data_IF_553105435572
#
_entry.id   IF_553105435572
#
_cell.length_a   1.000
_cell.length_b   1.000
_cell.length_c   1.000
_cell.angle_alpha   90.00
_cell.angle_beta   90.00
_cell.angle_gamma   90.00
#
_symmetry.space_group_name_H-M   'P 1'
#
loop_
_entity.id
_entity.type
_entity.pdbx_description
1 polymer ?
#
# COMPACT_ATOMS: atom_id res chain seq x y z
N UNK A 1 -33.83 1.61 5.07
CA UNK A 1 -32.46 0.71 3.98
C UNK A 1 -32.72 -0.11 3.51
N UNK A 2 -32.25 -0.39 2.30
CA UNK A 2 -32.40 -1.89 2.01
C UNK A 2 -31.34 -2.55 2.60
N UNK A 3 -32.15 -3.99 2.61
CA UNK A 3 -30.53 -4.87 3.39
C UNK A 3 -28.97 -4.81 2.72
N UNK A 4 -27.82 -4.78 3.09
CA UNK A 4 -26.71 -5.25 3.22
C UNK A 4 -26.27 -6.13 2.19
N UNK A 5 -27.00 -6.82 2.37
CA UNK A 5 -27.36 -8.27 1.67
C UNK A 5 -27.34 -8.28 0.16
N UNK A 6 -28.57 -7.22 -0.21
CA UNK A 6 -29.38 -6.89 -1.39
C UNK A 6 -28.25 -5.98 -2.11
N UNK A 7 -27.36 -5.61 -1.76
CA UNK A 7 -26.15 -4.86 -2.71
C UNK A 7 -24.98 -6.19 -3.13
N UNK A 8 -24.84 -7.06 -1.96
CA UNK A 8 -23.85 -8.09 -2.39
C UNK A 8 -24.43 -9.29 -3.23
N UNK A 9 -25.54 -9.63 -3.06
CA UNK A 9 -26.04 -10.90 -3.31
C UNK A 9 -26.17 -10.22 -5.44
N UNK A 10 -26.57 -9.41 -5.87
CA UNK A 10 -25.81 -8.85 -7.13
C UNK A 10 -24.87 -9.13 -7.76
N UNK A 11 -24.01 -8.92 -7.13
CA UNK A 11 -22.25 -9.24 -7.50
C UNK A 11 -21.65 -11.03 -7.02
N UNK A 12 -22.63 -11.66 -6.82
CA UNK A 12 -22.09 -12.97 -6.74
C UNK A 12 -23.01 -13.56 -8.25
N UNK A 13 -21.98 -14.91 -8.61
CA UNK A 13 -22.64 -15.42 -9.88
C UNK A 13 -24.31 -15.80 -9.57
N UNK A 14 -25.20 -15.95 -10.82
CA UNK A 14 -26.65 -15.71 -10.52
C UNK A 14 -27.13 -17.48 -9.92
N UNK A 15 -25.99 -18.43 -9.74
CA UNK A 15 -26.55 -19.63 -9.35
C UNK A 15 -25.20 -20.68 -9.28
N UNK A 16 -25.52 -21.67 -8.73
CA UNK A 16 -24.63 -22.91 -8.04
C UNK A 16 -23.50 -23.15 -9.38
N UNK A 17 -24.20 -23.28 -10.77
CA UNK A 17 -23.03 -24.13 -11.87
C UNK A 17 -22.37 -22.69 -12.43
N UNK A 18 -22.40 -21.48 -12.33
CA UNK A 18 -22.16 -20.09 -12.54
C UNK A 18 -20.64 -19.67 -11.52
N UNK A 19 -20.77 -20.23 -10.71
CA UNK A 19 -19.69 -20.49 -9.60
C UNK A 19 -18.15 -21.48 -9.24
N UNK A 20 -16.86 -20.64 -10.30
CA UNK A 20 -16.20 -21.70 -10.20
C UNK A 20 -15.24 -22.28 -9.25
N UNK A 21 -15.56 -23.60 -8.96
CA UNK A 21 -14.65 -24.08 -8.08
C UNK A 21 -14.05 -25.21 -8.80
N UNK A 22 -12.84 -24.90 -9.30
CA UNK A 22 -11.60 -25.43 -10.18
C UNK A 22 -10.44 -25.13 -9.81
N UNK A 23 -10.08 -26.77 -9.27
CA UNK A 23 -8.29 -26.45 -8.68
C UNK A 23 -7.92 -27.89 -9.31
N UNK A 24 -6.23 -27.44 -9.00
CA UNK A 24 -5.47 -28.37 -9.09
C UNK A 24 -5.32 -29.63 -8.30
N UNK A 25 -4.62 -30.61 -8.60
CA UNK A 25 -3.96 -31.96 -7.33
C UNK A 25 -3.72 -31.49 -6.27
N UNK A 26 -2.92 -30.20 -5.70
CA UNK A 26 -2.66 -29.41 -5.25
C UNK A 26 -3.15 -29.33 -3.67
N UNK A 27 -4.61 -29.44 -3.73
CA UNK A 27 -5.40 -28.66 -3.08
C UNK A 27 -6.49 -30.01 -2.68
N UNK A 28 -6.59 -30.99 -1.10
CA UNK A 28 -6.93 -31.80 -0.89
C UNK A 28 -8.75 -32.07 -1.40
N UNK A 29 -8.83 -32.77 -1.85
CA UNK A 29 -9.96 -33.53 -2.38
C UNK A 29 -11.33 -32.92 -1.10
N UNK A 30 -10.86 -33.41 0.50
CA UNK A 30 -12.00 -33.29 1.27
C UNK A 30 -12.43 -31.46 1.29
N UNK A 31 -11.12 -30.74 1.32
CA UNK A 31 -11.11 -28.69 1.33
C UNK A 31 -11.76 -28.73 -0.75
N UNK A 32 -11.97 -29.19 -1.39
CA UNK A 32 -12.95 -28.98 -2.36
C UNK A 32 -14.23 -29.32 -1.83
N UNK A 33 -14.40 -30.23 -1.53
CA UNK A 33 -15.63 -30.99 -1.00
C UNK A 33 -15.87 -29.82 0.11
N UNK A 34 -15.82 -29.27 0.61
CA UNK A 34 -16.06 -28.35 1.94
C UNK A 34 -16.47 -26.77 1.04
N UNK A 35 -15.66 -26.51 0.03
CA UNK A 35 -16.52 -25.50 -0.83
C UNK A 35 -17.29 -25.48 -1.42
N UNK A 36 -17.21 -26.81 -2.13
CA UNK A 36 -18.99 -27.30 -2.77
C UNK A 36 -19.62 -27.20 -1.49
N UNK A 37 -19.64 -27.69 -0.48
CA UNK A 37 -20.87 -27.53 0.66
C UNK A 37 -21.43 -26.01 1.11
N UNK A 38 -19.93 -25.34 1.32
CA UNK A 38 -20.51 -23.63 1.20
C UNK A 38 -20.81 -23.06 0.14
N UNK A 39 -20.60 -23.48 -0.95
CA UNK A 39 -21.17 -23.12 -2.39
C UNK A 39 -22.57 -23.10 -2.14
N UNK A 40 -22.87 -24.90 -1.91
CA UNK A 40 -24.54 -25.46 -1.56
C UNK A 40 -25.18 -24.07 -0.70
N UNK A 41 -24.19 -23.94 0.41
CA UNK A 41 -25.14 -23.30 1.70
C UNK A 41 -25.61 -21.35 0.95
N UNK A 42 -24.78 -21.03 0.39
CA UNK A 42 -24.62 -20.23 -0.37
C UNK A 42 -25.92 -19.18 -0.91
N UNK A 43 -26.71 -20.75 -1.92
CA UNK A 43 -27.90 -20.58 -2.73
C UNK A 43 -28.98 -21.23 -1.77
N UNK A 44 -28.97 -22.00 -0.86
CA UNK A 44 -29.75 -22.22 0.04
C UNK A 44 -30.06 -21.57 1.31
N UNK A 45 -31.44 -22.23 2.18
CA UNK A 45 -31.71 -21.83 3.24
C UNK A 45 -31.01 -22.09 4.44
N UNK A 46 -30.14 -22.39 4.43
CA UNK A 46 -29.43 -22.89 5.54
C UNK A 46 -28.99 -21.44 6.44
N UNK A 47 -28.86 -22.24 7.79
CA UNK A 47 -28.38 -21.11 9.21
C UNK A 47 -27.17 -20.35 8.80
N UNK A 48 -26.98 -19.08 9.21
CA UNK A 48 -25.99 -18.04 9.28
C UNK A 48 -24.92 -19.19 9.83
N UNK A 49 -25.38 -19.35 11.21
CA UNK A 49 -24.27 -20.22 11.96
C UNK A 49 -23.29 -21.19 11.25
N UNK A 50 -24.28 -22.06 10.31
CA UNK A 50 -23.40 -22.84 9.44
C UNK A 50 -22.92 -22.68 8.32
N UNK A 51 -23.11 -21.55 7.76
CA UNK A 51 -22.36 -20.91 6.50
C UNK A 51 -21.10 -20.42 7.78
N UNK A 52 -21.06 -19.63 8.47
CA UNK A 52 -19.89 -19.18 9.07
C UNK A 52 -18.80 -20.18 9.52
N UNK A 53 -19.26 -21.06 9.87
CA UNK A 53 -18.20 -22.40 10.71
C UNK A 53 -17.76 -23.13 9.30
N UNK A 54 -18.28 -23.29 8.52
CA UNK A 54 -17.73 -24.12 7.21
C UNK A 54 -16.55 -22.89 6.83
N UNK A 55 -17.30 -21.81 6.34
CA UNK A 55 -16.15 -20.55 6.04
C UNK A 55 -15.25 -20.59 6.72
N UNK A 56 -14.93 -20.52 8.10
CA UNK A 56 -14.01 -20.29 9.12
C UNK A 56 -12.96 -21.83 8.88
N UNK A 57 -13.41 -23.29 8.52
CA UNK A 57 -12.73 -24.17 8.62
C UNK A 57 -11.86 -23.92 7.67
N UNK A 58 -12.71 -23.51 6.52
CA UNK A 58 -11.78 -23.02 5.23
C UNK A 58 -10.77 -22.11 5.35
N UNK A 59 -10.76 -21.03 5.96
CA UNK A 59 -9.64 -20.20 6.42
C UNK A 59 -8.55 -20.26 7.15
N UNK A 60 -8.94 -21.26 8.29
CA UNK A 60 -7.76 -21.87 9.16
C UNK A 60 -7.00 -22.84 8.06
N UNK A 61 -7.50 -24.30 7.46
CA UNK A 61 -6.41 -25.09 6.65
C UNK A 61 -5.66 -24.21 5.74
N UNK A 62 -6.77 -23.26 5.00
CA UNK A 62 -5.49 -22.78 4.14
C UNK A 62 -4.59 -21.56 4.57
N UNK A 63 -5.09 -20.88 5.65
CA UNK A 63 -4.01 -20.13 6.38
C UNK A 63 -2.81 -21.10 6.67
N UNK A 64 -3.35 -22.00 7.52
CA UNK A 64 -2.34 -23.55 7.30
C UNK A 64 -1.49 -23.62 5.93
N UNK A 65 -1.38 -23.64 5.13
CA UNK A 65 -1.12 -23.86 3.72
C UNK A 65 -0.12 -23.25 3.29
N UNK A 66 -1.20 -21.68 3.60
CA UNK A 66 -0.01 -20.00 3.31
C UNK A 66 0.74 -20.20 3.74
N UNK A 67 0.96 -20.19 5.49
CA UNK A 67 2.16 -20.02 6.29
C UNK A 67 3.12 -21.39 5.96
N UNK A 68 2.98 -22.57 5.22
CA UNK A 68 3.93 -23.72 5.71
C UNK A 68 4.73 -23.39 4.39
N UNK A 69 5.93 -22.70 5.22
CA UNK A 69 7.41 -22.41 4.42
C UNK A 69 7.39 -21.01 3.66
N UNK A 70 8.29 -21.27 2.70
CA UNK A 70 8.93 -19.66 2.08
C UNK A 70 7.46 -19.23 1.21
N UNK A 71 6.76 -18.42 1.35
CA UNK A 71 6.13 -17.27 0.32
C UNK A 71 6.35 -17.69 -1.19
N UNK A 72 7.38 -17.72 -1.09
CA UNK A 72 7.67 -17.80 -3.03
C UNK A 72 7.38 -19.24 -3.78
N UNK A 73 6.91 -20.05 -2.72
CA UNK A 73 6.16 -21.61 -3.22
C UNK A 73 5.11 -22.06 -2.83
N UNK A 74 4.28 -21.12 -2.05
CA UNK A 74 3.19 -20.86 -1.86
C UNK A 74 1.61 -21.44 -3.23
N UNK A 75 1.22 -22.12 -3.36
CA UNK A 75 0.95 -22.71 -4.90
C UNK A 75 -0.72 -21.14 -4.84
N UNK A 76 -0.96 -21.03 -5.99
CA UNK A 76 -1.48 -20.57 -6.49
C UNK A 76 -3.22 -20.92 -6.38
N UNK A 77 -3.14 -22.25 -6.20
CA UNK A 77 -4.45 -22.49 -5.74
C UNK A 77 -5.05 -22.50 -4.73
N UNK A 78 -4.08 -22.53 -3.55
CA UNK A 78 -3.81 -22.43 -1.92
C UNK A 78 -4.33 -20.71 -1.97
N UNK A 79 -3.45 -20.07 -2.47
CA UNK A 79 -4.07 -18.51 -2.70
C UNK A 79 -5.90 -18.20 -2.74
N UNK A 80 -6.06 -19.19 -3.93
CA UNK A 80 -7.58 -19.36 -4.32
C UNK A 80 -8.71 -19.95 -3.52
N UNK A 81 -8.05 -20.64 -2.73
CA UNK A 81 -8.93 -21.47 -1.51
C UNK A 81 -9.34 -21.04 -0.37
N UNK A 82 -8.36 -19.66 0.00
CA UNK A 82 -8.01 -18.35 0.92
C UNK A 82 -9.08 -17.51 0.48
N UNK A 83 -8.67 -17.08 -0.75
CA UNK A 83 -10.27 -15.94 -1.32
C UNK A 83 -11.38 -16.64 -1.08
N UNK A 84 -11.39 -17.40 -1.60
CA UNK A 84 -12.85 -18.44 -1.51
C UNK A 84 -13.13 -18.45 0.25
N UNK A 85 -12.21 -19.29 1.14
CA UNK A 85 -12.88 -18.98 2.49
C UNK A 85 -13.17 -17.53 3.03
N UNK A 86 -12.38 -16.56 2.09
CA UNK A 86 -12.87 -15.15 2.78
C UNK A 86 -14.15 -14.47 2.33
N UNK A 87 -14.50 -15.10 0.81
CA UNK A 87 -15.70 -14.32 0.46
C UNK A 87 -17.15 -15.89 0.94
N UNK A 88 -16.98 -16.48 1.44
CA UNK A 88 -17.90 -17.48 1.98
C UNK A 88 -17.91 -16.99 3.55
N UNK A 89 -16.91 -16.89 4.57
CA UNK A 89 -17.04 -15.71 5.62
C UNK A 89 -18.07 -14.17 5.25
N UNK A 90 -17.60 -13.49 4.58
CA UNK A 90 -18.40 -12.17 4.01
C UNK A 90 -20.00 -12.21 3.91
N UNK A 91 -19.77 -13.42 2.93
CA UNK A 91 -21.64 -13.75 2.66
C UNK A 91 -21.95 -14.14 3.90
N UNK A 92 -21.69 -14.93 4.80
CA UNK A 92 -22.47 -15.44 6.32
C UNK A 92 -22.18 -14.44 7.53
N UNK A 93 -21.59 -13.77 7.23
CA UNK A 93 -21.49 -12.37 8.10
C UNK A 93 -22.49 -11.19 7.69
N UNK A 94 -22.70 -11.27 5.82
CA UNK A 94 -23.46 -9.81 6.04
C UNK A 94 -24.82 -10.67 5.48
N UNK A 95 -25.33 -11.95 5.13
CA UNK A 95 -26.52 -12.77 4.97
C UNK A 95 -28.06 -11.62 5.78
N UNK A 96 -27.33 -11.42 6.56
CA UNK A 96 -28.99 -10.86 7.79
C UNK A 96 -28.83 -9.37 8.01
N UNK A 97 -28.95 -9.03 9.42
CA UNK A 97 -29.05 -8.04 9.95
C UNK A 97 -27.77 -8.09 10.68
N UNK A 98 -26.35 -7.47 9.83
CA UNK A 98 -25.36 -7.73 10.65
C UNK A 98 -24.93 -6.34 11.88
N UNK A 99 -24.06 -6.70 12.72
CA UNK A 99 -24.11 -5.75 13.49
C UNK A 99 -23.15 -4.90 12.99
N UNK A 100 -22.58 -3.64 13.48
CA UNK A 100 -21.11 -2.97 12.92
C UNK A 100 -20.12 -3.53 12.92
N UNK A 101 -19.78 -4.45 14.50
CA UNK A 101 -18.64 -5.34 14.38
C UNK A 101 -18.54 -6.19 13.14
N UNK A 102 -19.64 -6.88 12.98
CA UNK A 102 -19.75 -7.73 11.80
C UNK A 102 -19.50 -7.27 10.53
N UNK A 103 -19.68 -6.31 10.11
CA UNK A 103 -19.65 -5.14 8.58
C UNK A 103 -18.08 -4.75 9.07
N UNK A 104 -17.51 -4.49 10.14
CA UNK A 104 -16.18 -4.24 10.08
C UNK A 104 -14.91 -5.50 10.07
N UNK A 105 -15.97 -6.73 10.56
CA UNK A 105 -15.41 -8.23 10.28
C UNK A 105 -14.79 -8.33 9.45
N UNK A 106 -16.22 -8.20 8.49
CA UNK A 106 -16.44 -8.60 6.88
C UNK A 106 -15.67 -7.54 6.31
N UNK A 107 -15.13 -6.51 6.19
CA UNK A 107 -14.05 -5.40 5.73
C UNK A 107 -12.83 -6.32 5.69
N UNK A 108 -12.04 -6.57 6.85
CA UNK A 108 -11.08 -7.05 7.47
C UNK A 108 -10.80 -8.53 6.97
N UNK A 109 -11.95 -9.47 6.43
CA UNK A 109 -12.03 -10.87 5.93
C UNK A 109 -11.56 -11.07 4.19
N UNK A 110 -12.09 -9.68 3.94
CA UNK A 110 -12.26 -9.30 2.34
C UNK A 110 -10.56 -9.30 2.08
N UNK A 111 -9.99 -8.07 3.19
CA UNK A 111 -8.75 -7.44 2.90
C UNK A 111 -7.36 -8.99 3.56
N UNK A 112 -7.73 -9.23 3.98
CA UNK A 112 -6.82 -10.28 4.75
C UNK A 112 -7.08 -11.63 3.19
N UNK A 113 -8.26 -11.27 2.50
CA UNK A 113 -8.55 -12.29 0.94
C UNK A 113 -7.80 -11.79 0.09
N UNK A 114 -7.65 -9.93 0.01
CA UNK A 114 -6.71 -9.55 -0.77
C UNK A 114 -5.04 -9.67 -0.80
N UNK A 115 -4.54 -9.37 0.32
CA UNK A 115 -3.58 -9.51 0.78
C UNK A 115 -2.61 -10.61 0.93
N UNK A 116 -3.59 -11.40 0.98
CA UNK A 116 -2.75 -13.17 1.36
C UNK A 116 -3.63 -14.43 0.39
N UNK A 117 -4.45 -13.65 -0.63
CA UNK A 117 -5.48 -14.59 -1.62
C UNK A 117 -5.03 -14.46 -2.46
N UNK A 118 -5.60 -14.60 -4.05
CA UNK A 118 -5.40 -14.12 -5.29
C UNK A 118 -6.86 -14.00 -5.87
N UNK A 119 -6.76 -12.88 -6.96
CA UNK A 119 -7.90 -12.71 -7.92
C UNK A 119 -8.96 -13.86 -8.09
N UNK A 120 -10.15 -13.96 -7.25
CA UNK A 120 -11.31 -14.73 -7.99
C UNK A 120 -12.41 -14.14 -8.29
N UNK A 121 -13.37 -14.22 -9.49
CA UNK A 121 -14.10 -13.84 -9.73
C UNK A 121 -14.47 -12.20 -10.55
N UNK A 122 -13.23 -12.00 -11.34
CA UNK A 122 -12.89 -10.37 -11.18
C UNK A 122 -12.73 -9.36 -10.18
N UNK A 123 -12.12 -10.03 -9.04
CA UNK A 123 -11.86 -8.99 -7.77
C UNK A 123 -13.11 -9.20 -6.91
N UNK A 124 -13.96 -9.85 -7.00
CA UNK A 124 -14.78 -9.67 -6.32
C UNK A 124 -15.25 -9.28 -4.82
N UNK A 125 -13.72 -10.00 -4.07
CA UNK A 125 -13.50 -9.12 -2.78
C UNK A 125 -13.18 -7.48 -3.05
N UNK A 126 -12.55 -6.66 -3.83
CA UNK A 126 -12.40 -5.55 -3.89
C UNK A 126 -13.50 -4.70 -4.24
N UNK A 127 -14.58 -5.80 -4.91
CA UNK A 127 -16.14 -4.91 -5.18
C UNK A 127 -17.07 -4.91 -4.11
N UNK A 128 -16.97 -6.14 -3.04
CA UNK A 128 -17.81 -5.96 -1.93
C UNK A 128 -17.23 -5.23 -1.19
N UNK A 129 -15.67 -5.09 -0.91
CA UNK A 129 -15.42 -3.97 -0.26
C UNK A 129 -16.09 -2.64 -0.11
N UNK A 130 -15.77 -2.35 -1.25
CA UNK A 130 -15.99 -0.68 -2.03
C UNK A 130 -18.04 -0.65 -1.46
N UNK A 131 -19.15 -1.99 -1.63
CA UNK A 131 -19.80 -2.10 -0.98
C UNK A 131 -20.38 -1.82 0.74
N UNK A 132 -19.51 -2.60 1.11
CA UNK A 132 -19.21 -3.05 2.83
C UNK A 132 -18.98 -1.21 3.30
N UNK A 133 -17.83 -0.28 2.42
CA UNK A 133 -17.18 0.94 2.63
C UNK A 133 -18.65 1.84 2.59
N UNK A 134 -19.07 1.95 1.39
CA UNK A 134 -20.40 2.52 0.88
C UNK A 134 -21.49 2.41 2.00
N UNK A 135 -21.91 1.11 2.43
CA UNK A 135 -22.52 1.21 3.66
C UNK A 135 -21.97 1.80 5.26
N UNK A 136 -20.98 1.52 5.93
CA UNK A 136 -20.03 2.40 6.38
C UNK A 136 -20.00 3.66 6.56
N UNK A 137 -20.11 4.53 5.45
CA UNK A 137 -19.65 5.37 5.18
C UNK A 137 -21.48 6.58 5.00
N UNK A 138 -22.25 5.20 4.86
CA UNK A 138 -23.82 5.98 4.92
C UNK A 138 -24.39 5.82 6.47
N UNK A 139 -23.61 4.47 7.15
CA UNK A 139 -24.77 4.82 8.80
C UNK A 139 -23.67 5.73 9.68
N UNK A 140 -22.34 6.74 9.03
CA UNK A 140 -21.88 7.00 10.02
C UNK A 140 -22.19 8.67 9.51
N UNK A 141 -22.56 9.19 8.24
CA UNK A 141 -23.56 10.07 7.97
C UNK A 141 -24.80 10.36 8.73
N UNK A 142 -25.80 9.13 9.35
CA UNK A 142 -26.80 9.37 9.99
C UNK A 142 -26.29 9.37 11.32
N UNK A 143 -25.25 9.55 11.97
CA UNK A 143 -24.50 9.91 13.25
C UNK A 143 -24.61 11.28 13.49
N UNK A 144 -23.57 11.59 11.98
CA UNK A 144 -22.99 13.00 12.13
C UNK A 144 -24.42 14.44 12.32
N UNK A 145 -25.35 13.81 11.78
CA UNK A 145 -26.61 14.50 11.77
C UNK A 145 -27.03 14.85 13.50
N UNK A 146 -26.77 14.21 14.47
CA UNK A 146 -26.89 14.39 15.48
C UNK A 146 -26.21 14.81 16.92
N UNK A 147 -24.53 14.80 16.68
CA UNK A 147 -23.50 15.56 17.36
C UNK A 147 -23.35 16.60 16.52
N UNK A 148 -23.78 17.54 15.77
CA UNK A 148 -23.21 18.94 15.58
C UNK A 148 -22.91 20.14 16.50
N UNK A 149 -21.50 19.65 17.73
CA UNK A 149 -20.97 20.91 18.35
C UNK A 149 -19.62 20.93 18.33
N UNK A 150 -18.74 21.82 17.42
CA UNK A 150 -17.65 22.33 17.83
C UNK A 150 -16.39 21.79 18.29
N UNK A 151 -15.35 21.25 17.33
CA UNK A 151 -13.84 21.89 17.52
C UNK A 151 -13.26 21.59 16.84
N UNK A 152 -12.22 23.47 17.08
CA UNK A 152 -11.15 23.94 16.17
C UNK A 152 -10.16 23.61 16.44
N UNK A 153 -9.72 23.05 15.57
CA UNK A 153 -8.41 21.81 15.71
C UNK A 153 -7.21 22.74 15.39
N UNK A 154 -6.57 23.63 16.56
CA UNK A 154 -5.65 24.25 16.28
C UNK A 154 -4.19 24.06 15.76
N UNK A 155 -3.77 24.05 14.64
CA UNK A 155 -2.50 23.11 14.17
C UNK A 155 -1.47 23.94 15.21
N UNK A 156 -0.70 22.49 15.86
CA UNK A 156 0.55 22.47 16.10
C UNK A 156 1.67 22.52 15.19
N UNK A 157 2.69 23.54 15.54
CA UNK A 157 4.06 23.47 14.48
C UNK A 157 4.64 22.31 15.50
N UNK A 158 4.66 21.60 14.43
CA UNK A 158 6.22 20.35 14.94
C UNK A 158 7.28 21.42 14.41
N UNK A 159 8.51 20.96 15.03
CA UNK A 159 9.73 21.72 15.09
C UNK A 159 10.32 20.41 13.42
N UNK A 160 10.74 20.71 12.57
CA UNK A 160 11.13 20.40 11.38
C UNK A 160 12.47 20.45 11.96
N UNK A 161 13.37 19.29 11.21
CA UNK A 161 14.59 18.67 11.48
C UNK A 161 15.26 18.89 10.20
N UNK A 162 16.07 19.97 10.77
CA UNK A 162 17.37 21.21 10.71
C UNK A 162 18.31 20.17 9.40
N UNK A 163 17.28 20.34 8.00
CA UNK A 163 17.96 19.97 6.76
C UNK A 163 19.05 20.88 6.50
N UNK A 164 20.42 20.58 6.82
CA UNK A 164 21.53 21.41 6.11
C UNK A 164 21.17 22.47 4.60
N UNK A 165 21.86 23.10 4.05
CA UNK A 165 21.32 24.22 2.81
C UNK A 165 22.05 22.79 1.89
N UNK A 166 21.19 22.54 1.35
CA UNK A 166 22.02 21.52 -0.21
C UNK A 166 22.18 22.36 -1.02
N UNK A 167 24.07 22.17 -1.44
CA UNK A 167 24.57 22.80 -2.62
C UNK A 167 23.90 22.70 -3.58
N UNK A 168 24.60 23.93 -4.57
CA UNK A 168 23.92 23.71 -5.89
C UNK A 168 25.16 22.38 -6.83
N UNK A 169 26.15 22.19 -6.18
CA UNK A 169 26.80 21.46 -6.61
C UNK A 169 26.39 19.85 -6.74
N UNK A 170 25.89 19.69 -5.70
CA UNK A 170 24.93 18.51 -5.36
C UNK A 170 23.53 17.95 -5.57
N UNK A 171 22.90 19.18 -6.08
CA UNK A 171 21.21 19.16 -5.68
C UNK A 171 21.15 18.75 -6.81
N UNK A 172 19.88 17.58 -7.20
CA UNK A 172 19.04 16.84 -7.91
C UNK A 172 18.33 18.29 -8.91
N UNK A 173 18.58 18.14 -10.06
CA UNK A 173 17.88 19.06 -11.07
C UNK A 173 16.60 19.20 -11.09
N UNK A 174 16.07 20.47 -10.74
CA UNK A 174 14.85 20.71 -11.24
C UNK A 174 14.24 21.26 -12.47
N UNK A 175 12.99 20.90 -12.91
CA UNK A 175 12.55 20.81 -14.67
C UNK A 175 11.03 21.01 -14.32
N UNK A 176 10.41 21.86 -15.36
CA UNK A 176 8.63 22.33 -14.69
C UNK A 176 8.81 21.43 -16.45
N UNK A 177 7.95 20.86 -16.27
CA UNK A 177 6.48 19.86 -17.76
C UNK A 177 7.57 19.80 -19.16
N UNK A 178 8.90 19.16 -18.99
CA UNK A 178 9.53 18.63 -19.77
C UNK A 178 8.43 17.82 -20.70
N UNK A 179 8.82 18.18 -22.21
CA UNK A 179 8.23 17.17 -23.29
C UNK A 179 8.51 15.74 -23.10
N UNK A 180 8.11 15.03 -23.47
CA UNK A 180 8.47 13.14 -23.23
C UNK A 180 9.71 12.95 -24.03
N UNK A 181 10.08 13.83 -24.99
CA UNK A 181 11.49 13.73 -25.90
C UNK A 181 12.57 13.66 -25.25
N UNK A 182 12.05 15.21 -24.68
CA UNK A 182 13.60 15.91 -23.94
C UNK A 182 13.56 15.30 -22.27
N UNK A 183 12.71 14.69 -21.36
CA UNK A 183 12.68 13.57 -20.70
C UNK A 183 13.69 12.29 -21.22
N UNK A 184 12.92 11.41 -21.86
CA UNK A 184 13.81 10.94 -22.81
C UNK A 184 14.87 10.44 -22.96
N UNK A 185 15.56 12.10 -23.43
CA UNK A 185 16.73 12.20 -24.20
C UNK A 185 17.76 12.31 -23.31
N UNK A 186 17.37 13.54 -22.26
CA UNK A 186 18.71 13.93 -20.90
C UNK A 186 18.46 13.07 -19.41
N UNK A 187 17.23 12.42 -19.84
CA UNK A 187 17.05 11.71 -18.30
C UNK A 187 16.98 10.22 -18.12
N UNK A 188 16.28 9.46 -19.06
CA UNK A 188 15.78 8.36 -18.69
C UNK A 188 16.98 7.45 -19.59
N UNK A 189 17.08 7.72 -21.15
CA UNK A 189 17.93 7.01 -21.51
C UNK A 189 19.82 7.02 -21.07
N UNK A 190 20.28 8.53 -20.14
CA UNK A 190 21.18 8.70 -19.82
C UNK A 190 21.28 8.00 -18.35
N UNK A 191 20.38 7.55 -17.15
CA UNK A 191 20.03 6.95 -16.36
C UNK A 191 20.15 8.24 -15.53
N UNK A 192 19.81 9.55 -15.43
CA UNK A 192 19.75 10.75 -14.69
C UNK A 192 18.74 10.88 -13.90
N UNK A 193 18.92 11.42 -12.34
CA UNK A 193 17.92 11.70 -11.62
C UNK A 193 17.56 13.12 -12.52
N UNK A 194 15.99 13.38 -12.08
CA UNK A 194 15.65 14.89 -12.35
C UNK A 194 14.57 14.51 -10.96
N UNK A 195 14.08 16.29 -10.62
CA UNK A 195 12.56 16.29 -10.43
C UNK A 195 11.99 17.38 -11.17
N UNK A 196 10.35 16.45 -12.01
CA UNK A 196 9.73 16.88 -12.28
C UNK A 196 8.31 17.44 -11.77
N UNK A 197 8.53 19.08 -11.96
CA UNK A 197 7.95 19.60 -11.59
C UNK A 197 6.55 20.61 -12.11
N UNK A 198 5.45 19.97 -12.15
CA UNK A 198 3.88 20.77 -12.38
C UNK A 198 3.22 19.51 -12.92
N UNK A 199 4.04 18.41 -13.11
CA UNK A 199 2.71 17.38 -13.24
C UNK A 199 2.11 16.81 -12.92
N UNK A 200 1.85 16.65 -11.59
CA UNK A 200 0.97 16.16 -10.81
C UNK A 200 0.44 17.34 -10.41
N UNK A 201 0.10 18.39 -10.40
CA UNK A 201 -0.69 19.55 -9.91
C UNK A 201 -2.06 19.42 -10.26
N UNK A 202 -2.72 19.03 -10.97
CA UNK A 202 -4.02 18.53 -11.88
C UNK A 202 -4.81 17.56 -10.87
N UNK A 203 -4.08 16.55 -10.59
CA UNK A 203 -4.52 15.43 -9.82
C UNK A 203 -5.75 15.75 -8.74
N UNK A 204 -6.50 14.96 -8.50
CA UNK A 204 -7.91 15.60 -7.49
C UNK A 204 -6.88 15.36 -6.08
N UNK A 205 -5.89 14.56 -5.86
CA UNK A 205 -5.63 14.98 -4.51
C UNK A 205 -4.91 15.74 -4.08
N UNK A 206 -4.75 17.04 -5.13
CA UNK A 206 -4.65 18.74 -4.53
C UNK A 206 -5.87 19.55 -4.56
N UNK A 207 -6.52 19.13 -5.56
CA UNK A 207 -7.28 19.77 -6.12
C UNK A 207 -9.40 19.76 -5.73
N UNK A 208 -9.35 18.30 -5.30
CA UNK A 208 -10.75 17.97 -5.69
C UNK A 208 -10.78 17.40 -3.76
N UNK A 209 -10.15 16.58 -3.58
CA UNK A 209 -10.15 15.94 -1.85
C UNK A 209 -8.62 15.96 -2.07
N UNK A 210 -8.06 17.33 -1.27
CA UNK A 210 -6.83 17.22 -0.31
C UNK A 210 -7.08 15.95 0.59
N UNK A 211 -5.24 15.66 0.52
CA UNK A 211 -5.04 14.68 1.18
C UNK A 211 -5.02 15.39 2.70
N UNK A 212 -5.67 15.71 3.70
CA UNK A 212 -5.75 15.65 4.73
C UNK A 212 -5.89 14.23 6.22
N UNK A 213 -5.75 14.31 7.11
CA UNK A 213 -6.06 13.25 7.62
C UNK A 213 -7.20 13.09 8.01
N UNK A 214 -8.21 13.88 7.99
CA UNK A 214 -9.66 13.87 8.20
C UNK A 214 -10.44 13.05 6.75
N UNK A 215 -9.87 13.73 5.65
CA UNK A 215 -10.50 13.50 4.49
C UNK A 215 -9.95 11.69 3.88
N UNK A 216 -8.41 11.48 4.23
CA UNK A 216 -8.24 9.94 4.30
C UNK A 216 -9.48 9.22 5.54
N UNK A 217 -9.60 10.06 6.64
CA UNK A 217 -10.69 9.32 7.78
C UNK A 217 -12.29 9.14 6.99
N UNK A 218 -12.32 9.68 6.59
CA UNK A 218 -13.78 9.19 5.22
C UNK A 218 -13.77 8.07 4.32
N UNK A 219 -12.59 8.19 3.95
CA UNK A 219 -12.51 7.24 2.71
C UNK A 219 -11.57 5.72 2.95
N UNK A 220 -11.09 5.73 3.70
CA UNK A 220 -10.91 4.37 5.05
C UNK A 220 -11.78 3.47 5.89
N UNK A 221 -12.11 4.35 7.11
CA UNK A 221 -11.26 3.80 8.08
C UNK A 221 -10.46 2.00 8.16
N UNK A 222 -11.80 1.56 8.34
CA UNK A 222 -11.71 0.02 7.84
C UNK A 222 -10.56 -1.04 7.82
N UNK A 223 -10.09 -0.16 6.77
CA UNK A 223 -9.18 -1.18 6.01
C UNK A 223 -7.93 -1.30 6.49
N UNK A 224 -7.97 -3.10 6.17
CA UNK A 224 -6.26 -3.53 7.00
C UNK A 224 -4.83 -3.12 5.73
N UNK A 225 -3.93 -3.00 6.10
CA UNK A 225 -2.78 -2.72 5.50
C UNK A 225 -1.83 -3.21 6.36
N UNK A 226 -0.25 -3.67 5.88
CA UNK A 226 1.06 -3.93 6.83
C UNK A 226 1.23 -2.38 6.82
N UNK A 227 1.87 -2.50 8.33
CA UNK A 227 3.07 -1.67 8.79
C UNK A 227 4.35 -1.90 9.07
N UNK A 228 5.04 -1.43 8.46
CA UNK A 228 6.73 -1.37 9.75
C UNK A 228 6.98 -1.27 10.74
N UNK A 229 7.27 -1.36 12.10
CA UNK A 229 7.28 -1.07 12.68
C UNK A 229 8.70 -1.48 13.54
N UNK A 230 9.72 -0.39 13.67
CA UNK A 230 11.13 -0.32 14.11
C UNK A 230 11.53 0.98 13.60
N UNK A 231 13.19 1.16 13.56
CA UNK A 231 13.83 2.34 13.03
C UNK A 231 13.50 2.78 12.35
N UNK A 232 14.60 1.24 11.45
CA UNK A 232 14.76 1.10 9.94
C UNK A 232 14.64 -0.30 10.32
N UNK A 233 14.13 -0.96 8.72
CA UNK A 233 14.25 -2.38 8.19
C UNK A 233 15.60 -2.91 8.52
N UNK A 234 16.75 -2.61 8.58
CA UNK A 234 17.80 -3.10 9.18
C UNK A 234 18.02 -3.45 10.36
N UNK A 235 16.77 -2.95 11.07
CA UNK A 235 17.64 -3.01 12.70
C UNK A 235 16.55 -4.13 13.44
N UNK A 236 17.69 -5.00 14.29
CA UNK A 236 17.16 -6.49 14.83
C UNK A 236 15.64 -6.56 15.14
N UNK A 237 15.39 -4.99 15.78
CA UNK A 237 13.91 -5.10 16.63
C UNK A 237 12.51 -4.74 15.76
N UNK A 238 13.07 -4.59 14.12
CA UNK A 238 11.92 -3.96 13.56
C UNK A 238 11.09 -5.36 13.21
N UNK A 239 9.89 -5.14 12.93
CA UNK A 239 8.56 -6.11 12.67
C UNK A 239 7.74 -5.46 11.89
N UNK A 240 7.42 -6.26 11.04
CA UNK A 240 5.85 -6.10 10.56
C UNK A 240 4.13 -6.59 10.78
N UNK A 241 3.63 -5.63 11.21
CA UNK A 241 2.29 -6.18 11.38
C UNK A 241 0.97 -5.42 11.18
N UNK A 242 -0.17 -6.14 11.26
CA UNK A 242 -0.81 -6.04 10.21
C UNK A 242 -2.37 -5.65 11.22
N UNK A 243 -2.26 -3.94 10.41
CA UNK A 243 -3.43 -2.88 11.49
C UNK A 243 -4.34 -2.31 10.15
N UNK A 244 -5.30 -1.81 11.04
CA UNK A 244 -6.46 -0.84 10.08
C UNK A 244 -5.86 0.07 10.26
N UNK A 245 -5.83 1.05 9.03
CA UNK A 245 -5.10 2.49 9.09
C UNK A 245 -5.93 3.03 9.93
N UNK A 246 -6.94 3.12 10.90
CA UNK A 246 -7.29 3.48 12.25
C UNK A 246 -6.31 3.54 13.30
N UNK A 247 -6.22 2.39 13.33
CA UNK A 247 -5.26 1.90 14.53
C UNK A 247 -3.52 2.06 14.22
N UNK A 248 -3.02 2.70 12.93
CA UNK A 248 -2.10 3.02 12.63
C UNK A 248 -1.93 4.82 12.85
N UNK A 249 -2.85 5.21 12.18
CA UNK A 249 -3.12 6.96 12.92
C UNK A 249 -3.15 7.19 13.96
N UNK A 250 -3.68 6.26 14.37
CA UNK A 250 -4.08 6.61 16.14
C UNK A 250 -2.64 5.76 17.38
N UNK A 251 -2.07 5.44 16.67
CA UNK A 251 -1.31 4.86 17.24
C UNK A 251 0.16 5.44 16.96
N UNK A 252 0.19 5.68 16.02
CA UNK A 252 1.65 6.32 14.88
C UNK A 252 1.57 8.24 14.45
N UNK A 253 0.81 8.38 14.28
CA UNK A 253 0.63 9.58 13.60
C UNK A 253 0.01 10.61 14.81
N UNK A 254 -1.30 10.52 15.53
CA UNK A 254 -1.71 11.55 16.49
C UNK A 254 -1.68 11.62 17.76
N UNK A 255 -1.64 10.05 18.05
CA UNK A 255 -1.94 10.11 19.70
C UNK A 255 -3.20 10.58 20.31
N UNK A 256 -4.59 11.01 19.60
CA UNK A 256 -5.36 11.51 19.55
C UNK A 256 -6.74 11.26 18.54
N UNK A 257 -7.47 10.37 17.89
CA UNK A 257 -8.23 10.08 17.86
C UNK A 257 -8.99 10.17 16.43
N UNK A 258 -9.35 8.80 16.08
CA UNK A 258 -10.12 8.25 14.90
C UNK A 258 -10.51 9.00 13.17
N UNK A 259 -10.62 7.89 12.20
CA UNK A 259 -10.36 6.94 11.42
C UNK A 259 -10.39 6.78 10.03
N UNK A 260 -8.96 6.31 9.40
CA UNK A 260 -8.50 6.54 7.79
C UNK A 260 -8.13 5.48 6.74
N UNK A 261 -8.12 5.79 5.88
CA UNK A 261 -6.91 5.65 4.32
C UNK A 261 -8.07 5.66 2.92
N UNK A 262 -7.87 5.40 1.72
CA UNK A 262 -6.90 4.88 0.66
C UNK A 262 -7.86 5.78 -0.59
N UNK A 263 -6.64 6.17 -1.97
CA UNK A 263 -6.95 6.80 -2.44
C UNK A 263 -6.90 6.65 -4.06
N UNK A 264 -7.15 5.20 -4.71
CA UNK A 264 -6.97 5.15 -6.29
C UNK A 264 -7.35 5.95 -7.27
N UNK A 265 -8.92 6.86 -7.18
CA UNK A 265 -9.38 7.76 -7.87
C UNK A 265 -8.53 9.07 -7.69
N UNK A 266 -7.72 8.93 -6.90
CA UNK A 266 -7.11 11.16 -6.62
C UNK A 266 -6.06 10.84 -7.60
N UNK A 267 -5.07 10.04 -7.78
CA UNK A 267 -4.12 10.01 -8.67
C UNK A 267 -3.95 9.93 -10.07
N UNK A 268 -3.04 9.69 -10.92
CA UNK A 268 -3.15 9.58 -12.38
C UNK A 268 -1.45 8.99 -12.47
N UNK A 269 -1.60 8.26 -13.37
CA UNK A 269 0.43 7.96 -13.88
C UNK A 269 0.80 8.50 -14.54
N UNK A 270 1.85 9.13 -14.20
CA UNK A 270 2.51 10.28 -14.79
C UNK A 270 2.94 9.98 -16.37
N UNK A 271 2.78 10.35 -16.88
CA UNK A 271 2.69 10.04 -18.78
C UNK A 271 3.72 9.51 -19.17
N UNK A 272 5.24 10.30 -18.65
CA UNK A 272 6.37 9.71 -18.76
C UNK A 272 6.76 7.93 -18.89
N UNK A 273 5.77 7.30 -18.36
CA UNK A 273 5.61 5.78 -17.94
C UNK A 273 5.61 5.44 -19.48
N UNK A 274 4.83 6.23 -20.49
CA UNK A 274 4.49 5.24 -21.55
C UNK A 274 5.64 5.47 -22.60
N UNK A 275 6.78 5.62 -22.08
CA UNK A 275 8.36 5.60 -22.46
C UNK A 275 8.95 4.42 -22.52
N UNK A 276 8.77 3.62 -21.28
CA UNK A 276 9.17 2.02 -21.15
C UNK A 276 8.85 1.22 -22.26
N UNK A 277 9.29 -0.21 -22.15
CA UNK A 277 9.35 -1.43 -22.88
C UNK A 277 8.23 -2.15 -22.06
N UNK A 278 7.83 -2.17 -21.02
CA UNK A 278 6.80 -3.02 -20.24
C UNK A 278 5.44 -2.25 -20.77
N UNK A 279 3.88 -2.62 -20.59
CA UNK A 279 2.47 -2.61 -20.01
C UNK A 279 2.29 -1.69 -19.14
N UNK A 280 0.88 -0.86 -19.35
CA UNK A 280 0.69 -0.07 -18.19
C UNK A 280 -0.17 -0.90 -16.99
N UNK A 281 -0.28 -2.42 -16.97
CA UNK A 281 -0.83 -3.08 -16.33
C UNK A 281 0.27 -3.63 -15.58
N UNK A 282 1.45 -3.76 -15.74
CA UNK A 282 2.94 -4.42 -14.86
C UNK A 282 3.23 -3.16 -14.08
N UNK A 283 2.48 -1.91 -13.94
CA UNK A 283 3.27 -0.98 -13.27
C UNK A 283 2.68 -0.72 -12.24
N UNK A 284 3.92 -0.98 -11.04
CA UNK A 284 3.20 -1.63 -9.88
C UNK A 284 3.22 0.04 -8.75
N UNK A 285 2.01 0.48 -8.27
CA UNK A 285 2.08 1.33 -7.39
C UNK A 285 1.98 1.67 -6.15
N UNK A 286 2.68 1.97 -5.51
CA UNK A 286 2.89 1.79 -3.84
C UNK A 286 3.05 3.32 -3.24
N UNK A 287 1.95 3.05 -2.04
CA UNK A 287 1.70 4.11 -1.01
C UNK A 287 2.74 4.65 0.42
N UNK A 288 3.48 5.17 0.10
CA UNK A 288 4.39 5.79 1.43
C UNK A 288 3.86 6.95 2.60
N UNK A 289 2.83 6.50 2.87
CA UNK A 289 2.80 7.29 4.34
C UNK A 289 3.13 7.29 6.14
N UNK A 290 3.85 7.65 6.62
CA UNK A 290 4.26 8.31 7.73
C UNK A 290 4.01 9.22 8.61
N UNK A 291 4.96 9.15 9.77
CA UNK A 291 4.93 10.36 10.43
C UNK A 291 6.68 11.08 9.97
N UNK A 292 6.53 12.13 10.76
CA UNK A 292 8.31 12.60 10.37
C UNK A 292 9.04 12.06 11.35
N UNK A 293 10.10 11.57 10.67
CA UNK A 293 11.57 10.74 11.20
C UNK A 293 11.56 9.40 10.33
N UNK A 294 10.49 9.12 9.76
CA UNK A 294 10.46 7.85 9.21
C UNK A 294 11.31 7.98 8.32
N UNK A 295 12.55 6.83 8.30
CA UNK A 295 13.97 6.52 7.36
C UNK A 295 13.60 5.03 6.59
N UNK A 296 13.68 5.44 5.36
CA UNK A 296 14.31 4.50 4.28
C UNK A 296 15.79 4.57 4.05
N UNK A 297 16.58 3.17 4.84
CA UNK A 297 17.87 3.28 4.50
C UNK A 297 18.51 2.70 3.39
N UNK A 298 19.41 3.13 3.05
CA UNK A 298 20.15 3.10 1.60
C UNK A 298 19.85 1.94 0.45
N UNK A 299 18.93 1.66 -0.30
CA UNK A 299 19.01 0.29 -0.99
C UNK A 299 19.03 1.20 -2.73
N UNK A 300 18.64 0.05 -3.30
CA UNK A 300 18.57 0.52 -5.08
C UNK A 300 17.44 -0.58 -5.43
N UNK A 301 16.32 0.00 -6.42
CA UNK A 301 15.30 -0.94 -6.82
C UNK A 301 15.33 -1.25 -8.10
N UNK A 302 14.97 -2.79 -8.66
CA UNK A 302 15.03 -3.66 -10.14
C UNK A 302 14.16 -2.64 -11.17
N UNK A 303 13.52 -1.68 -11.36
CA UNK A 303 13.06 -0.94 -12.25
C UNK A 303 13.00 0.81 -11.94
N UNK A 304 12.67 1.16 -12.68
CA UNK A 304 12.48 2.76 -12.86
C UNK A 304 11.15 3.17 -12.17
N UNK A 305 11.74 4.30 -11.24
CA UNK A 305 10.55 4.55 -10.37
C UNK A 305 10.86 6.11 -10.31
N UNK A 306 9.26 6.61 -10.30
CA UNK A 306 8.90 7.85 -10.04
C UNK A 306 8.42 8.22 -8.57
N UNK A 307 9.02 8.84 -8.17
CA UNK A 307 8.48 9.24 -6.50
C UNK A 307 7.92 10.60 -6.25
N UNK A 308 5.97 10.60 -6.56
CA UNK A 308 5.06 11.73 -6.51
C UNK A 308 5.19 12.13 -4.81
N UNK A 309 5.53 13.50 -4.77
CA UNK A 309 5.37 13.87 -3.15
C UNK A 309 3.66 14.54 -3.24
N UNK A 310 2.99 14.34 -2.12
CA UNK A 310 1.71 14.69 -2.15
C UNK A 310 1.37 15.63 -0.73
N UNK A 311 2.02 14.77 0.61
CA UNK A 311 1.99 15.44 1.80
C UNK A 311 3.01 15.59 2.10
N UNK A 312 3.17 16.70 2.83
CA UNK A 312 4.44 17.53 3.80
C UNK A 312 5.50 16.87 2.29
N UNK A 313 6.79 16.96 3.20
CA UNK A 313 8.73 17.00 2.75
C UNK A 313 9.26 15.68 3.12
N UNK A 314 10.39 15.43 2.07
CA UNK A 314 11.22 14.59 2.55
C UNK A 314 12.35 14.52 1.78
N UNK A 315 13.63 14.80 2.83
CA UNK A 315 14.38 14.48 2.22
C UNK A 315 15.24 13.05 1.91
N UNK A 316 16.23 13.24 0.22
CA UNK A 316 16.26 12.17 -0.49
C UNK A 316 17.91 12.32 -0.81
N UNK A 317 18.56 11.53 -0.33
CA UNK A 317 20.26 11.18 -1.35
C UNK A 317 20.18 10.38 -2.02
N UNK A 318 20.99 9.89 -3.31
CA UNK A 318 21.09 9.52 -4.29
C UNK A 318 22.63 9.34 -4.86
N UNK A 319 22.65 7.78 -5.26
CA UNK A 319 24.13 8.08 -5.51
C UNK A 319 24.19 6.91 -6.81
N UNK A 320 25.31 6.95 -7.72
CA UNK A 320 24.99 5.92 -8.99
C UNK A 320 25.29 4.52 -9.15
N UNK A 321 24.97 4.12 -9.41
CA UNK A 321 24.97 2.78 -9.61
C UNK A 321 26.75 2.45 -9.81
N UNK A 322 27.29 2.67 -10.41
CA UNK A 322 29.00 2.94 -10.71
C UNK A 322 29.50 2.73 -9.34
N UNK A 323 28.94 3.65 -8.06
CA UNK A 323 29.59 4.00 -6.89
C UNK A 323 29.22 2.95 -6.08
N UNK A 324 28.35 1.60 -6.56
CA UNK A 324 27.82 0.76 -5.67
C UNK A 324 29.50 0.19 -4.66
N UNK A 325 30.06 0.13 -5.13
CA UNK A 325 31.70 -0.53 -4.74
C UNK A 325 32.30 0.08 -3.13
N UNK A 326 31.42 1.57 -2.91
CA UNK A 326 31.26 2.43 -2.01
C UNK A 326 30.77 2.78 -0.93
N UNK A 327 29.42 1.72 -0.93
CA UNK A 327 28.40 1.70 -0.49
C UNK A 327 27.97 0.39 0.34
N UNK A 328 28.68 -0.22 0.48
CA UNK A 328 28.91 -1.44 1.71
C UNK A 328 27.68 -2.34 1.37
N UNK A 329 26.82 -2.71 0.15
CA UNK A 329 26.22 -3.49 0.44
C UNK A 329 26.10 -4.71 1.25
N UNK A 330 25.01 -5.24 1.62
CA UNK A 330 24.99 -6.31 2.60
C UNK A 330 25.16 -7.56 1.95
N UNK A 331 25.78 -8.49 2.53
CA UNK A 331 26.24 -9.79 1.63
C UNK A 331 25.02 -10.69 2.01
N UNK A 332 23.64 -10.85 2.48
CA UNK A 332 23.17 -11.66 2.50
C UNK A 332 21.95 -11.42 1.10
N UNK A 333 21.49 -12.81 1.03
CA UNK A 333 20.85 -13.02 -0.36
C UNK A 333 19.25 -11.99 -0.23
N UNK A 334 19.01 -11.79 0.66
CA UNK A 334 17.47 -10.76 1.18
C UNK A 334 18.05 -9.62 1.30
N UNK A 335 19.29 -8.57 1.50
CA UNK A 335 19.17 -7.36 1.95
C UNK A 335 20.43 -6.84 0.87
N UNK A 336 20.65 -7.97 -0.36
CA UNK A 336 22.00 -7.26 -1.06
C UNK A 336 21.78 -6.04 -1.54
N UNK A 337 20.67 -5.64 -1.77
CA UNK A 337 20.23 -3.91 -2.74
C UNK A 337 19.87 -3.25 -1.43
N UNK A 338 20.48 -3.46 -0.35
CA UNK A 338 20.40 -2.28 0.93
C UNK A 338 21.94 -2.24 0.92
N UNK A 339 22.22 -1.02 1.70
CA UNK A 339 24.02 -0.82 1.92
C UNK A 339 23.63 -1.21 3.58
N UNK A 340 24.88 -1.36 4.28
CA UNK A 340 25.05 -1.68 5.80
C UNK A 340 25.34 -0.07 6.37
N UNK A 341 25.71 1.38 5.53
CA UNK A 341 25.73 2.53 5.89
C UNK A 341 24.94 3.29 6.15
N UNK A 342 25.11 4.04 7.08
CA UNK A 342 23.72 5.00 7.93
C UNK A 342 24.20 6.55 7.22
N UNK A 343 23.17 7.16 6.52
CA UNK A 343 23.75 7.83 5.32
C UNK A 343 24.03 9.12 5.66
N UNK A 344 23.18 9.63 7.22
CA UNK A 344 23.40 10.53 7.88
C UNK A 344 24.06 10.17 9.19
N UNK A 345 24.72 9.96 9.23
CA UNK A 345 25.98 9.26 10.73
C UNK A 345 26.99 8.21 10.05
N UNK A 346 27.41 8.31 9.07
CA UNK A 346 28.23 7.05 8.70
C UNK A 346 29.57 6.84 9.92
N UNK A 347 29.61 5.43 9.55
CA UNK A 347 30.86 5.38 10.48
C UNK A 347 32.04 5.06 9.61
N UNK A 348 33.08 5.52 9.57
CA UNK A 348 33.88 6.20 8.51
C UNK A 348 35.09 4.86 9.17
N UNK A 349 35.62 4.47 10.35
CA UNK A 349 36.48 3.66 10.53
C UNK A 349 35.85 2.02 9.67
N UNK A 350 34.45 1.35 10.00
CA UNK A 350 34.25 0.57 8.97
C UNK A 350 33.72 0.88 8.01
N UNK A 351 33.51 1.77 7.02
CA UNK A 351 33.37 2.29 5.73
C UNK A 351 33.73 3.24 5.08
N UNK A 352 34.72 3.58 5.14
CA UNK A 352 35.80 4.28 4.56
C UNK A 352 36.01 5.31 3.26
N UNK A 353 35.56 3.92 2.18
CA UNK A 353 35.13 4.95 0.74
C UNK A 353 33.95 5.41 0.87
N UNK A 354 32.79 5.04 1.44
CA UNK A 354 31.68 5.95 1.62
C UNK A 354 31.43 7.46 1.35
N UNK A 355 32.86 7.57 2.52
CA UNK A 355 32.85 9.49 2.20
C UNK A 355 33.18 10.34 0.90
N UNK A 356 33.79 9.05 -0.18
CA UNK A 356 34.32 8.94 -1.16
C UNK A 356 33.39 9.21 -2.63
N UNK A 357 32.25 8.64 -2.38
CA UNK A 357 31.03 8.39 -2.79
C UNK A 357 30.22 9.90 -3.67
N UNK A 358 30.37 10.76 -4.60
CA UNK A 358 29.35 11.32 -4.91
C UNK A 358 27.59 11.25 -4.78
N UNK A 359 27.50 12.24 -4.67
CA UNK A 359 25.79 11.58 -4.48
C UNK A 359 25.02 13.39 -5.10
N UNK A 360 23.85 12.86 -5.08
CA UNK A 360 22.83 13.84 -5.57
C UNK A 360 21.53 13.65 -4.27
N UNK A 361 21.39 15.50 -3.99
CA UNK A 361 20.62 15.40 -3.06
C UNK A 361 19.42 16.61 -3.33
N UNK A 362 18.42 16.28 -2.64
CA UNK A 362 16.85 17.38 -2.72
C UNK A 362 16.59 16.80 -1.30
N UNK A 363 15.01 18.11 -1.48
CA UNK A 363 13.97 17.87 -0.29
C UNK A 363 13.11 17.83 -1.36
N UNK A 364 12.30 17.05 -1.47
CA UNK A 364 11.39 16.44 -2.27
C UNK A 364 9.99 16.92 -1.58
N UNK A 365 9.15 18.52 -2.41
CA UNK A 365 7.81 18.96 -2.15
C UNK A 365 6.46 18.21 -2.54
N UNK A 366 5.73 18.98 -1.71
CA UNK A 366 4.25 18.50 -2.19
C UNK A 366 3.78 19.14 -3.61
N UNK A 367 3.75 18.25 -4.76
CA UNK A 367 3.65 18.96 -6.34
C UNK A 367 4.77 18.67 -7.24
N UNK A 368 6.16 18.00 -6.18
CA UNK A 368 7.33 17.34 -6.74
C UNK A 368 7.19 15.55 -7.14
N UNK A 369 7.31 15.48 -8.54
CA UNK A 369 7.66 13.97 -8.42
C UNK A 369 9.33 13.57 -8.99
N UNK A 370 9.84 12.91 -7.90
CA UNK A 370 11.09 12.94 -8.46
C UNK A 370 11.64 11.46 -9.20
N UNK A 371 12.10 11.49 -10.52
CA UNK A 371 13.07 10.47 -11.28
C UNK A 371 14.05 9.57 -10.11
N UNK A 372 13.83 8.21 -10.30
CA UNK A 372 15.05 7.63 -9.84
C UNK A 372 14.95 6.51 -10.55
N UNK A 373 16.04 6.66 -11.23
CA UNK A 373 16.51 5.94 -12.80
C UNK A 373 16.47 4.47 -11.84
N UNK A 374 16.18 3.45 -13.34
CA UNK A 374 16.61 1.74 -12.61
C UNK A 374 18.49 1.47 -11.65
N UNK A 375 18.09 0.92 -10.60
CA UNK A 375 19.37 0.74 -9.97
C UNK A 375 20.03 1.75 -9.36
N UNK A 376 19.48 3.16 -9.21
CA UNK A 376 20.20 3.92 -8.42
C UNK A 376 19.84 3.52 -6.82
N UNK A 377 21.04 3.85 -6.22
CA UNK A 377 20.71 3.73 -4.75
C UNK A 377 20.30 5.21 -4.06
N UNK A 378 19.35 5.24 -3.49
CA UNK A 378 18.35 5.64 -2.63
C UNK A 378 17.97 5.57 -1.34
N UNK A 379 18.18 7.08 -0.71
CA UNK A 379 18.09 7.04 0.91
C UNK A 379 16.79 7.99 0.93
N UNK A 380 15.73 7.90 2.11
CA UNK A 380 14.71 8.69 1.93
C UNK A 380 14.64 8.92 3.64
N UNK A 381 14.51 10.43 3.95
CA UNK A 381 13.65 10.37 5.54
C UNK A 381 12.13 11.56 5.32
N UNK A 382 11.34 11.36 6.39
CA UNK A 382 10.04 12.32 6.34
C UNK A 382 10.63 13.18 6.91
N UNK A 383 10.41 14.40 7.00
CA UNK A 383 10.64 15.63 7.93
C UNK A 383 9.79 16.16 8.63
N UNK A 384 8.42 15.61 7.63
CA UNK A 384 7.56 15.79 8.74
C UNK A 384 6.33 14.19 8.25
N UNK A 385 5.18 14.73 8.95
CA UNK A 385 3.88 14.19 8.65
C UNK A 385 4.10 14.04 6.71
N UNK A 386 4.08 12.96 6.29
CA UNK A 386 4.78 12.75 4.76
C UNK A 386 3.81 11.79 4.36
N UNK A 387 3.07 11.71 3.08
CA UNK A 387 2.57 10.65 2.08
C UNK A 387 3.55 11.07 0.40
N UNK A 388 3.83 10.34 0.22
CA UNK A 388 4.31 9.75 -1.49
C UNK A 388 3.63 8.70 -1.82
N UNK A 389 3.47 8.62 -3.53
CA UNK A 389 2.97 7.22 -3.87
C UNK A 389 4.28 6.96 -4.90
N UNK A 390 5.09 5.90 -5.48
CA UNK A 390 6.09 5.53 -6.01
C UNK A 390 5.29 4.98 -7.30
N UNK A 391 5.62 4.53 -8.89
CA UNK A 391 5.29 4.26 -9.79
C UNK A 391 6.37 3.08 -10.00
N UNK A 392 6.49 2.24 -9.81
CA UNK A 392 7.53 1.39 -10.44
C UNK A 392 7.52 0.39 -12.32
N UNK A 393 8.28 1.03 -12.65
CA UNK A 393 7.87 0.92 -14.45
C UNK A 393 9.20 0.47 -15.25
N UNK A 394 8.95 -0.11 -16.27
CA UNK A 394 10.42 -0.61 -16.82
C UNK A 394 10.16 -0.08 -18.71
#
# INVERSE_FOLDING_TARGET
MASLWSKISPVLPANEDQFPLKFSDKVELSVVEMLQRSRKQLYGDITSSSRLLNAQIILDISWEKLNTGTWRHVDKDWRRVYSYGCLFKVAALCCESPSEDKILEAVRTCDMGLIMGAAIMGDILQVIVRILQSHIRTLNSTKEEDESEHAEVKRIKIESPLVSAIKEESAVPRIRCPSLESFKTNYLLPLKPVILEGIIDHWPAFNKHPWSIEYLRSVAGCRTVPVEVGSRYTDEDWSQTLLTVNEFIDRYILNKVTVPDLFCDDIRLPDYCCLGEGDEEDITVNAWFGPGGTVSPLHQDPQQNFLAQVVGSKYIRLYSPEDTGKLYPHQSQLLHNTSQVQVENPDAERFPEFAKAPYLECVLQPGDVLFIPVRHWHYVRSLELSFSVSFWWS
#
